data_IF_382881354099
#
_entry.id   IF_382881354099
#
_cell.length_a   1.000
_cell.length_b   1.000
_cell.length_c   1.000
_cell.angle_alpha   90.00
_cell.angle_beta   90.00
_cell.angle_gamma   90.00
#
_symmetry.space_group_name_H-M   'P 1'
#
loop_
_entity.id
_entity.type
_entity.pdbx_description
1 polymer ?
#
# COMPACT_ATOMS: atom_id res chain seq x y z
N UNK A 1 -24.35 -1.76 -6.46
CA UNK A 1 -23.59 -2.39 -5.51
C UNK A 1 -24.55 -2.91 -4.21
N UNK A 2 -24.09 -3.94 -3.75
CA UNK A 2 -24.64 -4.38 -2.62
C UNK A 2 -24.66 -3.65 -1.33
N UNK A 3 -25.69 -3.07 -0.71
CA UNK A 3 -25.75 -2.03 0.03
C UNK A 3 -25.54 -2.45 1.55
N UNK A 4 -25.91 -4.17 1.55
CA UNK A 4 -25.61 -4.44 2.69
C UNK A 4 -23.70 -5.07 2.81
N UNK A 5 -23.33 -4.62 2.00
CA UNK A 5 -22.31 -5.50 1.71
C UNK A 5 -21.62 -4.08 2.56
N UNK A 6 -22.00 -2.84 1.58
CA UNK A 6 -21.03 -1.77 2.12
C UNK A 6 -21.21 -1.47 3.45
N UNK A 7 -22.49 -1.42 4.36
CA UNK A 7 -22.70 -1.37 5.55
C UNK A 7 -21.84 -2.57 6.86
N UNK A 8 -21.41 -3.60 5.95
CA UNK A 8 -20.71 -4.82 6.54
C UNK A 8 -19.03 -3.99 6.98
N UNK A 9 -18.71 -3.58 5.44
CA UNK A 9 -17.14 -3.49 5.21
C UNK A 9 -16.68 -1.72 6.10
N UNK A 10 -18.06 -0.87 6.19
CA UNK A 10 -17.75 0.28 6.31
C UNK A 10 -16.62 0.59 8.08
N UNK A 11 -16.96 -0.37 9.00
CA UNK A 11 -15.98 -0.48 9.71
C UNK A 11 -14.89 -0.71 9.75
N UNK A 12 -14.50 -1.81 8.82
CA UNK A 12 -12.64 -2.28 8.68
C UNK A 12 -12.10 -0.78 7.88
N UNK A 13 -12.82 -0.28 6.38
CA UNK A 13 -12.37 0.76 5.88
C UNK A 13 -12.03 1.91 6.96
N UNK A 14 -12.67 2.49 7.94
CA UNK A 14 -12.37 2.97 8.92
C UNK A 14 -11.00 3.04 9.57
N UNK A 15 -10.59 1.93 9.74
CA UNK A 15 -9.47 1.96 10.29
C UNK A 15 -8.38 1.25 9.48
N UNK A 16 -8.49 1.09 8.05
CA UNK A 16 -7.50 1.25 7.28
C UNK A 16 -7.26 2.69 6.95
N UNK A 17 -8.17 3.94 6.79
CA UNK A 17 -8.08 5.07 6.87
C UNK A 17 -7.49 5.44 8.47
N UNK A 18 -7.44 5.14 9.02
CA UNK A 18 -6.73 5.72 10.44
C UNK A 18 -5.23 5.23 10.53
N UNK A 19 -4.86 4.08 9.76
CA UNK A 19 -3.80 3.97 9.48
C UNK A 19 -2.92 4.46 8.20
N UNK A 20 -3.98 4.81 7.41
CA UNK A 20 -3.43 5.49 6.14
C UNK A 20 -2.99 6.91 6.25
N UNK A 21 -3.82 7.33 7.22
CA UNK A 21 -3.45 8.98 7.69
C UNK A 21 -2.33 8.69 9.04
N UNK A 22 -2.10 7.81 9.53
CA UNK A 22 -1.06 7.93 10.49
C UNK A 22 0.33 7.48 9.65
N UNK A 23 0.31 6.79 8.51
CA UNK A 23 1.33 6.93 7.16
C UNK A 23 1.92 8.00 6.18
N UNK A 24 0.51 8.52 5.95
CA UNK A 24 0.29 10.22 5.59
C UNK A 24 1.36 11.06 6.06
N UNK A 25 1.00 11.65 7.78
CA UNK A 25 1.34 12.18 8.37
C UNK A 25 3.12 12.21 8.83
N UNK A 26 3.58 11.44 8.88
CA UNK A 26 5.03 10.89 9.07
C UNK A 26 5.79 11.64 8.37
N UNK A 27 6.00 11.34 6.96
CA UNK A 27 6.26 12.25 5.99
C UNK A 27 6.17 13.68 6.00
N UNK A 28 4.93 13.73 6.17
CA UNK A 28 4.41 15.18 5.88
C UNK A 28 4.97 16.49 6.60
N UNK A 29 4.87 16.03 8.14
CA UNK A 29 6.06 16.42 9.49
C UNK A 29 6.79 16.36 8.86
N UNK A 30 7.70 15.57 8.75
CA UNK A 30 9.43 15.39 8.50
C UNK A 30 9.66 16.16 7.22
N UNK A 31 8.25 16.69 6.14
CA UNK A 31 8.90 17.36 5.09
C UNK A 31 9.19 18.77 6.02
N UNK A 32 8.24 19.16 6.49
CA UNK A 32 8.46 20.49 7.14
C UNK A 32 9.19 20.58 7.74
N UNK A 33 9.54 19.72 8.85
CA UNK A 33 11.16 19.81 9.61
C UNK A 33 12.05 20.17 8.53
N UNK A 34 12.87 19.26 7.69
CA UNK A 34 13.52 19.16 6.44
C UNK A 34 13.03 20.75 5.97
N UNK A 35 12.10 21.17 5.75
CA UNK A 35 12.04 22.26 4.75
C UNK A 35 12.57 23.88 5.28
N UNK A 36 12.40 23.52 7.02
CA UNK A 36 12.51 24.53 8.02
C UNK A 36 13.79 24.68 8.29
N UNK A 37 15.11 23.30 8.12
CA UNK A 37 16.13 23.39 8.62
C UNK A 37 17.30 23.99 7.62
N UNK A 38 16.71 23.31 5.99
CA UNK A 38 17.36 23.99 5.09
C UNK A 38 17.31 25.48 4.82
N UNK A 39 16.03 25.91 5.20
CA UNK A 39 16.26 27.35 5.16
C UNK A 39 16.99 28.06 6.14
N UNK A 40 17.62 27.60 6.70
CA UNK A 40 18.89 28.57 7.43
C UNK A 40 20.46 27.68 7.47
N UNK A 41 20.49 27.20 6.30
CA UNK A 41 21.84 26.48 5.95
C UNK A 41 22.26 27.72 4.80
N UNK A 42 23.54 27.81 4.48
CA UNK A 42 23.87 28.40 3.13
C UNK A 42 23.87 27.52 1.80
N UNK A 43 23.46 27.60 0.85
CA UNK A 43 22.92 26.87 -0.45
C UNK A 43 24.35 26.00 -0.61
N UNK A 44 23.97 24.82 -1.04
CA UNK A 44 25.65 23.91 -1.15
C UNK A 44 26.01 24.50 -2.61
N UNK A 45 27.17 24.32 -2.89
CA UNK A 45 28.45 25.22 -4.07
C UNK A 45 27.48 24.19 -5.24
N UNK A 46 27.31 25.44 -6.89
CA UNK A 46 27.00 24.59 -7.69
C UNK A 46 27.85 23.81 -7.91
N UNK A 47 27.23 22.85 -8.85
CA UNK A 47 28.41 21.93 -9.50
C UNK A 47 28.71 20.95 -8.95
N UNK A 48 28.68 20.45 -7.21
CA UNK A 48 28.98 19.74 -6.87
C UNK A 48 28.36 18.29 -7.16
N UNK A 49 28.96 17.00 -6.94
CA UNK A 49 27.78 15.32 -7.23
C UNK A 49 27.04 15.82 -6.53
N UNK A 50 25.86 15.08 -6.91
CA UNK A 50 24.45 14.59 -5.78
C UNK A 50 24.34 13.58 -5.84
N UNK A 51 25.31 12.53 -5.22
CA UNK A 51 25.06 10.84 -5.23
C UNK A 51 23.80 10.31 -4.52
N UNK A 52 23.72 11.27 -3.32
CA UNK A 52 21.92 10.96 -2.40
C UNK A 52 20.68 11.19 -3.74
N UNK A 53 21.04 12.22 -4.17
CA UNK A 53 19.58 12.78 -4.90
C UNK A 53 19.38 11.61 -5.94
N UNK A 54 20.47 11.31 -6.39
CA UNK A 54 20.69 10.46 -7.75
C UNK A 54 19.86 8.68 -7.21
N UNK A 55 20.56 8.25 -6.38
CA UNK A 55 19.92 7.49 -5.31
C UNK A 55 18.70 7.00 -5.09
N UNK A 56 17.97 8.37 -4.43
CA UNK A 56 16.50 9.10 -4.00
C UNK A 56 15.65 8.59 -5.03
N UNK A 57 16.25 9.69 -6.21
CA UNK A 57 15.55 9.26 -8.04
C UNK A 57 15.17 8.25 -7.97
N UNK A 58 16.20 7.20 -7.82
CA UNK A 58 15.71 5.64 -8.58
C UNK A 58 15.38 5.22 -7.59
N UNK A 59 15.51 5.29 -6.37
CA UNK A 59 14.69 3.91 -5.41
C UNK A 59 13.75 4.95 -5.24
N UNK A 60 12.83 6.08 -5.22
CA UNK A 60 11.53 6.79 -5.75
C UNK A 60 10.74 6.31 -7.01
N UNK A 61 11.56 6.61 -7.82
CA UNK A 61 10.95 5.66 -9.50
C UNK A 61 10.77 3.69 -8.90
N UNK A 62 11.85 3.44 -8.65
CA UNK A 62 11.39 1.84 -7.98
C UNK A 62 10.20 1.57 -7.16
N UNK A 63 10.24 2.73 -5.79
CA UNK A 63 9.06 2.22 -5.46
C UNK A 63 7.72 2.71 -5.70
N UNK A 64 7.67 3.62 -6.77
CA UNK A 64 6.57 3.62 -7.73
C UNK A 64 5.84 2.57 -7.94
N UNK A 65 6.80 1.86 -9.29
CA UNK A 65 6.33 0.64 -9.75
C UNK A 65 6.28 -1.01 -8.74
N UNK A 66 7.46 -0.69 -7.65
CA UNK A 66 7.07 -2.13 -6.97
C UNK A 66 5.86 -2.04 -5.86
N UNK A 67 5.84 -1.02 -5.79
CA UNK A 67 4.14 -0.87 -4.65
C UNK A 67 2.96 -1.62 -5.11
N UNK A 68 3.00 -1.42 -6.79
CA UNK A 68 1.96 -2.02 -7.42
C UNK A 68 1.88 -3.47 -7.49
N UNK A 69 3.47 -4.28 -7.81
CA UNK A 69 3.59 -5.59 -7.96
C UNK A 69 3.23 -5.94 -6.24
N UNK A 70 3.50 -5.40 -5.34
CA UNK A 70 3.72 -6.20 -3.60
C UNK A 70 2.45 -6.46 -3.41
N UNK A 71 1.61 -4.90 -4.28
CA UNK A 71 -0.33 -5.10 -3.26
C UNK A 71 -0.71 -6.16 -4.48
N UNK A 72 -0.26 -6.69 -5.77
CA UNK A 72 -1.11 -7.42 -6.33
C UNK A 72 -0.62 -8.99 -5.83
N UNK A 73 0.47 -9.33 -5.54
CA UNK A 73 1.09 -10.63 -4.75
C UNK A 73 0.51 -11.09 -3.68
N UNK A 74 0.12 -9.93 -2.72
CA UNK A 74 -0.88 -10.05 -1.58
C UNK A 74 -2.15 -10.13 -1.55
N UNK A 75 -2.44 -9.57 -2.65
CA UNK A 75 -4.27 -9.54 -2.97
C UNK A 75 -4.77 -11.24 -3.90
N UNK A 76 -3.34 -11.38 -4.49
CA UNK A 76 -3.70 -12.79 -5.20
C UNK A 76 -3.52 -13.97 -4.13
N UNK A 77 -2.49 -13.70 -3.34
CA UNK A 77 -2.45 -14.44 -1.69
C UNK A 77 -3.66 -14.89 -1.09
N UNK A 78 -4.51 -14.00 -0.84
CA UNK A 78 -5.53 -13.27 -0.48
C UNK A 78 -6.78 -14.14 -1.04
N UNK A 79 -6.70 -14.31 -2.10
CA UNK A 79 -7.86 -14.84 -2.58
C UNK A 79 -7.53 -16.36 -3.10
N UNK A 80 -6.67 -16.55 -3.46
CA UNK A 80 -6.41 -18.02 -3.25
C UNK A 80 -6.71 -18.51 -1.56
N UNK A 81 -6.41 -17.99 -0.60
CA UNK A 81 -6.75 -18.28 0.95
C UNK A 81 -8.10 -18.30 0.93
N UNK A 82 -8.71 -17.08 0.45
CA UNK A 82 -10.39 -17.19 0.53
C UNK A 82 -10.99 -17.92 -0.41
N UNK A 83 -10.54 -18.84 -1.61
CA UNK A 83 -11.01 -19.75 -2.48
C UNK A 83 -10.84 -21.16 -1.41
N UNK A 84 -9.80 -21.44 -0.69
CA UNK A 84 -9.50 -22.54 0.14
C UNK A 84 -9.27 -23.59 -0.57
N UNK A 85 -8.20 -22.70 -1.22
CA UNK A 85 -6.86 -23.51 -2.31
C UNK A 85 -6.00 -24.36 -1.12
N UNK A 86 -5.34 -25.53 -1.62
CA UNK A 86 -4.74 -26.41 -0.60
C UNK A 86 -3.40 -25.29 -0.64
N UNK A 87 -3.02 -25.36 0.70
CA UNK A 87 -1.60 -25.02 0.45
C UNK A 87 -0.76 -25.89 0.42
N UNK A 88 0.12 -26.00 -0.42
CA UNK A 88 1.06 -27.16 -1.16
C UNK A 88 1.65 -27.78 -0.03
N UNK A 89 1.90 -27.34 1.39
CA UNK A 89 2.65 -28.32 2.25
C UNK A 89 1.63 -28.97 3.34
N UNK A 90 0.33 -28.49 2.73
CA UNK A 90 -1.01 -29.65 3.85
C UNK A 90 -1.80 -30.65 3.42
N UNK A 91 -0.91 -31.45 2.66
CA UNK A 91 -1.05 -33.10 2.12
C UNK A 91 -2.02 -33.97 3.57
N UNK A 92 -1.66 -33.81 4.51
CA UNK A 92 -2.16 -34.44 5.86
C UNK A 92 -2.99 -33.54 6.39
N UNK A 93 -3.66 -32.37 6.46
CA UNK A 93 -5.04 -31.73 7.93
C UNK A 93 -6.23 -32.16 6.89
N UNK A 94 -7.06 -32.45 7.96
CA UNK A 94 -7.99 -33.19 8.27
C UNK A 94 -9.06 -32.70 7.60
N UNK A 95 -10.06 -32.99 6.84
CA UNK A 95 -10.96 -32.64 5.61
C UNK A 95 -11.81 -32.09 6.48
N UNK A 96 -12.17 -31.40 7.76
CA UNK A 96 -13.31 -30.71 8.71
C UNK A 96 -13.70 -29.15 7.97
N UNK A 97 -13.04 -28.46 7.21
CA UNK A 97 -12.92 -27.11 6.74
C UNK A 97 -13.84 -26.63 5.28
N UNK A 98 -14.29 -28.02 4.72
CA UNK A 98 -14.44 -27.58 3.36
C UNK A 98 -15.57 -26.86 3.13
N UNK A 99 -16.04 -25.84 3.36
CA UNK A 99 -16.86 -24.94 3.49
C UNK A 99 -16.55 -23.95 4.36
N UNK A 100 -15.71 -23.02 4.17
CA UNK A 100 -15.35 -21.88 4.64
C UNK A 100 -16.85 -20.92 4.68
N UNK A 101 -17.25 -20.74 5.49
CA UNK A 101 -18.29 -19.45 5.63
C UNK A 101 -18.90 -18.55 4.43
N UNK A 102 -19.46 -17.86 3.96
CA UNK A 102 -19.54 -16.51 3.05
C UNK A 102 -18.59 -15.31 4.44
N UNK A 103 -18.65 -15.20 5.40
CA UNK A 103 -18.42 -14.95 6.44
C UNK A 103 -16.86 -14.56 6.60
N UNK A 104 -16.24 -15.82 6.42
CA UNK A 104 -15.16 -16.32 6.57
C UNK A 104 -14.37 -16.13 5.64
N UNK A 105 -15.00 -15.75 4.29
CA UNK A 105 -14.27 -15.64 2.79
C UNK A 105 -13.94 -14.46 2.87
N UNK A 106 -15.40 -13.43 3.37
CA UNK A 106 -15.32 -12.44 3.08
C UNK A 106 -14.19 -11.65 4.20
N UNK A 107 -14.18 -11.90 5.61
CA UNK A 107 -13.35 -11.74 6.59
C UNK A 107 -11.36 -11.68 5.88
N UNK A 108 -11.51 -12.66 5.09
CA UNK A 108 -10.05 -13.27 4.86
C UNK A 108 -9.73 -11.74 3.51
N UNK A 109 -10.76 -11.98 2.39
CA UNK A 109 -11.01 -11.33 1.69
C UNK A 109 -10.54 -9.60 1.95
N UNK A 110 -11.22 -9.07 2.74
CA UNK A 110 -10.99 -7.84 3.75
C UNK A 110 -9.52 -7.58 4.20
N UNK A 111 -9.04 -8.55 4.99
CA UNK A 111 -7.90 -8.63 5.37
C UNK A 111 -6.84 -8.45 4.54
N UNK A 112 -6.77 -9.13 3.63
CA UNK A 112 -5.82 -9.74 2.59
C UNK A 112 -5.99 -7.93 1.64
N UNK A 113 -6.72 -7.03 1.23
CA UNK A 113 -7.01 -5.72 1.09
C UNK A 113 -6.41 -4.95 2.10
N UNK A 114 -6.60 -5.00 3.41
CA UNK A 114 -5.68 -4.08 4.50
C UNK A 114 -4.16 -4.38 4.75
N UNK A 115 -3.66 -5.65 4.43
CA UNK A 115 -2.71 -6.09 4.19
C UNK A 115 -1.77 -5.41 3.37
N UNK A 116 -2.25 -5.51 2.04
CA UNK A 116 -2.08 -5.37 0.84
C UNK A 116 -1.87 -3.42 0.41
N UNK A 117 -2.58 -3.11 1.00
CA UNK A 117 -2.91 -1.38 1.05
C UNK A 117 -1.56 -0.67 2.07
N UNK A 118 -1.26 -1.37 3.46
CA UNK A 118 -0.32 -1.05 4.26
C UNK A 118 1.11 -1.40 4.30
N UNK A 119 1.74 -2.11 3.15
CA UNK A 119 2.25 -2.94 2.40
C UNK A 119 2.76 -2.12 1.49
N UNK A 120 1.73 -1.77 0.48
CA UNK A 120 2.16 -1.00 -0.84
C UNK A 120 2.24 0.69 -0.10
N UNK A 121 1.52 0.81 0.89
CA UNK A 121 2.31 2.62 1.53
C UNK A 121 3.40 2.28 2.21
N UNK A 122 3.75 1.70 2.90
CA UNK A 122 4.88 1.45 3.57
C UNK A 122 6.51 1.20 2.57
N UNK A 123 6.05 0.72 1.19
CA UNK A 123 7.01 0.75 -0.25
C UNK A 123 7.13 2.30 -0.44
N UNK A 124 5.98 3.32 -0.23
CA UNK A 124 5.55 4.25 -0.98
C UNK A 124 6.47 5.74 0.42
N UNK A 125 6.53 5.17 1.67
CA UNK A 125 6.58 5.93 2.38
C UNK A 125 8.13 5.88 2.70
N UNK A 126 8.98 4.97 3.02
CA UNK A 126 10.30 4.61 2.56
C UNK A 126 10.94 5.27 2.15
N UNK A 127 10.76 5.18 0.34
CA UNK A 127 10.78 6.18 -0.13
C UNK A 127 10.63 7.55 -0.19
N UNK A 128 9.70 8.24 -0.03
CA UNK A 128 9.33 9.41 0.14
C UNK A 128 9.99 10.04 1.50
N UNK A 129 10.37 9.01 2.57
CA UNK A 129 11.62 9.57 3.41
C UNK A 129 12.94 9.76 2.96
N UNK A 130 13.37 8.61 2.41
CA UNK A 130 14.72 8.71 1.79
C UNK A 130 14.97 10.09 0.24
N UNK A 131 13.82 10.49 -0.29
CA UNK A 131 14.10 11.68 -0.71
C UNK A 131 13.74 12.46 0.36
N UNK A 132 13.22 12.87 1.04
CA UNK A 132 13.23 14.02 2.41
C UNK A 132 14.69 13.94 2.69
N UNK A 133 15.47 13.10 3.25
CA UNK A 133 17.14 12.86 3.40
C UNK A 133 17.73 13.31 2.81
N UNK A 134 17.43 12.98 1.38
CA UNK A 134 18.57 13.18 -0.03
C UNK A 134 18.54 14.92 0.37
N UNK A 135 17.10 15.73 0.39
CA UNK A 135 16.66 17.01 -0.14
C UNK A 135 17.29 17.20 1.19
N UNK A 136 17.44 17.06 2.45
CA UNK A 136 17.78 17.85 3.67
C UNK A 136 19.69 17.93 3.80
N UNK A 137 20.41 16.87 3.02
CA UNK A 137 21.88 16.29 2.64
C UNK A 137 22.08 17.74 1.93
N UNK A 138 21.62 17.57 0.84
CA UNK A 138 21.72 18.12 -0.59
C UNK A 138 21.32 19.60 -1.02
N UNK A 139 20.53 19.33 -0.85
CA UNK A 139 19.44 20.75 -1.14
C UNK A 139 19.10 20.90 -2.77
N UNK A 140 19.14 19.96 -3.02
CA UNK A 140 18.42 19.56 -4.22
C UNK A 140 17.02 19.69 -4.56
N UNK A 141 16.30 20.43 -5.33
CA UNK A 141 14.60 20.58 -5.24
C UNK A 141 13.87 19.45 -5.92
N UNK A 142 14.78 18.38 -6.43
CA UNK A 142 14.64 17.22 -7.17
C UNK A 142 14.33 16.33 -6.64
N UNK A 143 15.00 15.61 -5.21
CA UNK A 143 14.24 14.97 -4.32
C UNK A 143 13.54 15.53 -3.76
N UNK A 144 12.89 17.02 -3.10
CA UNK A 144 11.34 17.29 -2.21
C UNK A 144 10.40 17.36 -3.14
N UNK A 145 10.88 17.41 -4.68
CA UNK A 145 9.66 16.88 -5.91
C UNK A 145 9.19 15.66 -5.82
N UNK A 146 10.12 14.93 -5.86
CA UNK A 146 9.69 13.26 -5.95
C UNK A 146 9.46 12.72 -4.39
N UNK A 147 9.84 13.41 -3.27
CA UNK A 147 8.79 13.11 -1.92
C UNK A 147 7.62 13.85 -2.07
N UNK A 148 6.99 14.54 -2.86
CA UNK A 148 5.43 15.14 -3.17
C UNK A 148 4.93 14.08 -3.81
N UNK A 149 5.41 13.70 -4.91
CA UNK A 149 5.14 12.75 -5.74
C UNK A 149 4.69 11.25 -5.05
N UNK A 150 4.98 10.79 -4.70
CA UNK A 150 5.48 9.58 -3.95
C UNK A 150 4.55 9.79 -2.67
N UNK A 151 4.29 10.93 -1.75
CA UNK A 151 3.35 11.18 -0.87
C UNK A 151 1.42 11.33 -2.13
N UNK A 152 1.80 11.96 -2.75
CA UNK A 152 0.79 12.03 -3.39
C UNK A 152 -0.15 11.10 -3.56
N UNK A 153 1.38 9.92 -4.37
CA UNK A 153 1.14 8.32 -4.65
C UNK A 153 -0.20 7.55 -3.88
N UNK A 154 0.64 7.75 -2.39
CA UNK A 154 -0.03 7.13 -1.34
C UNK A 154 -1.41 7.80 -1.23
N UNK A 155 -1.79 9.30 -0.78
CA UNK A 155 -2.88 9.59 -1.13
C UNK A 155 -3.83 9.25 -1.88
N UNK A 156 -3.69 9.02 -3.32
CA UNK A 156 -4.39 8.34 -4.17
C UNK A 156 -5.00 7.39 -3.65
N UNK A 157 -3.84 6.06 -3.13
CA UNK A 157 -4.72 5.22 -2.10
C UNK A 157 -5.81 4.94 -1.55
N UNK A 158 -6.19 6.20 -0.85
CA UNK A 158 -7.24 6.50 0.23
C UNK A 158 -8.57 5.58 0.38
N UNK A 159 -8.51 4.76 1.40
CA UNK A 159 -9.87 3.34 0.99
C UNK A 159 -10.68 4.13 1.60
N UNK A 160 -11.86 3.99 0.52
CA UNK A 160 -13.41 4.27 0.95
C UNK A 160 -13.81 2.69 0.96
N UNK A 161 -14.71 2.84 1.53
CA UNK A 161 -15.89 1.55 1.49
C UNK A 161 -16.51 0.86 0.06
N UNK A 162 -16.45 1.78 -0.69
CA UNK A 162 -17.28 1.64 -1.96
C UNK A 162 -15.71 1.05 -2.59
N UNK A 163 -14.91 1.55 -2.98
CA UNK A 163 -13.72 1.25 -2.94
C UNK A 163 -13.09 -0.15 -2.20
N UNK A 164 -13.38 -0.23 -1.01
CA UNK A 164 -12.55 -2.36 -0.52
C UNK A 164 -14.68 -3.20 -0.80
N UNK A 165 -15.48 -2.58 -0.81
CA UNK A 165 -16.48 -3.18 -1.11
C UNK A 165 -16.85 -3.61 -2.82
N UNK A 166 -16.16 -2.94 -3.41
CA UNK A 166 -15.88 -3.35 -5.15
C UNK A 166 -14.81 -4.22 -5.58
N UNK A 167 -13.98 -4.04 -4.65
CA UNK A 167 -12.37 -4.96 -4.77
C UNK A 167 -13.13 -6.49 -4.20
N UNK A 168 -13.76 -6.23 -3.01
CA UNK A 168 -14.40 -7.66 -2.25
C UNK A 168 -15.05 -8.44 -3.46
N UNK A 169 -16.33 -7.56 -3.97
CA UNK A 169 -16.88 -8.12 -5.34
C UNK A 169 -16.61 -8.77 -5.90
N UNK A 170 -15.78 -7.93 -6.76
CA UNK A 170 -14.56 -8.91 -8.07
C UNK A 170 -14.23 -9.62 -8.01
N UNK A 171 -13.40 -10.12 -6.09
CA UNK A 171 -12.65 -11.13 -5.76
C UNK A 171 -13.14 -11.78 -5.48
N UNK A 172 -14.66 -12.18 -5.36
CA UNK A 172 -15.58 -13.16 -4.64
C UNK A 172 -15.99 -13.82 -6.24
N UNK A 173 -16.57 -12.82 -7.49
CA UNK A 173 -16.71 -13.49 -8.65
C UNK A 173 -16.03 -14.26 -9.04
N UNK A 174 -14.44 -13.57 -9.60
CA UNK A 174 -13.66 -14.27 -9.32
C UNK A 174 -12.98 -15.83 -9.10
N UNK A 175 -13.41 -15.76 -7.36
CA UNK A 175 -13.04 -17.19 -7.19
C UNK A 175 -14.47 -18.00 -7.32
N UNK A 176 -15.48 -17.84 -7.58
CA UNK A 176 -16.58 -18.48 -7.95
C UNK A 176 -16.83 -18.82 -9.46
N UNK A 177 -15.75 -17.75 -10.48
CA UNK A 177 -15.48 -18.41 -11.90
C UNK A 177 -14.82 -19.29 -11.61
N UNK A 178 -13.91 -19.05 -11.21
CA UNK A 178 -12.76 -20.53 -10.36
C UNK A 178 -13.22 -21.69 -10.58
N UNK A 179 -14.13 -21.65 -9.55
CA UNK A 179 -15.06 -23.10 -9.18
C UNK A 179 -15.82 -23.40 -9.98
N UNK A 180 -16.68 -22.65 -10.97
CA UNK A 180 -17.46 -23.25 -11.71
C UNK A 180 -16.75 -24.22 -13.22
N UNK A 181 -15.64 -23.81 -13.17
CA UNK A 181 -14.31 -24.21 -14.10
C UNK A 181 -13.99 -25.36 -13.79
N UNK A 182 -14.11 -25.82 -12.57
CA UNK A 182 -13.26 -27.34 -12.21
C UNK A 182 -14.42 -28.58 -11.71
#
# INVERSE_FOLDING_TARGET
MDETLVKRIAPAAGVMQVILFGLLSGPLFFAGVVVFLVKGQDAVAPGAAHPLTTAALVVGLVALVAQNIVATLVRERAQAQAAGLPKDDEAFAPQSNRGAGVTEQLGALVSGYQVALIVSAAVLEGATFFNLIAYLLEQVPWSLAMAGLLWVAMAVKFPTAGRVAGWVGQSRREIEEKRSLR
#
